data_IF_413175901965
#
_entry.id   IF_413175901965
#
_cell.length_a   1.000
_cell.length_b   1.000
_cell.length_c   1.000
_cell.angle_alpha   90.00
_cell.angle_beta   90.00
_cell.angle_gamma   90.00
#
_symmetry.space_group_name_H-M   'P 1'
#
loop_
_entity.id
_entity.type
_entity.pdbx_description
1 polymer ?
#
# COMPACT_ATOMS: atom_id res chain seq x y z
N UNK A 1 18.38 -41.83 -37.65
CA UNK A 1 18.28 -41.45 -36.00
C UNK A 1 19.82 -40.86 -35.45
N UNK A 2 19.94 -39.66 -35.21
CA UNK A 2 21.53 -39.41 -34.92
C UNK A 2 21.52 -39.42 -33.91
N UNK A 3 22.52 -40.12 -33.36
CA UNK A 3 23.09 -40.45 -31.64
C UNK A 3 23.62 -38.87 -30.77
N UNK A 4 23.29 -37.90 -30.50
CA UNK A 4 23.93 -36.71 -29.61
C UNK A 4 24.73 -37.25 -28.71
N UNK A 5 26.19 -37.82 -28.77
CA UNK A 5 27.05 -37.82 -27.93
C UNK A 5 27.13 -36.43 -26.60
N UNK A 6 26.72 -36.69 -25.31
CA UNK A 6 27.07 -35.74 -24.52
C UNK A 6 28.01 -35.61 -23.76
N UNK A 7 29.44 -34.81 -24.01
CA UNK A 7 30.83 -34.93 -23.38
C UNK A 7 30.49 -34.63 -21.39
N UNK A 8 31.67 -35.50 -20.92
CA UNK A 8 32.14 -34.98 -19.41
C UNK A 8 32.55 -33.71 -19.16
N UNK A 9 32.74 -33.30 -18.72
CA UNK A 9 33.45 -31.96 -18.35
C UNK A 9 34.52 -32.65 -17.10
N UNK A 10 35.55 -31.80 -17.51
CA UNK A 10 37.04 -32.40 -16.83
C UNK A 10 37.79 -31.33 -16.02
N UNK A 11 37.95 -29.83 -15.88
CA UNK A 11 37.96 -28.97 -15.36
C UNK A 11 37.43 -27.98 -15.77
N UNK A 12 37.56 -26.86 -14.73
CA UNK A 12 36.90 -25.37 -14.90
C UNK A 12 37.97 -24.85 -14.42
N UNK A 13 38.16 -23.23 -15.21
CA UNK A 13 39.10 -22.24 -15.14
C UNK A 13 39.10 -20.70 -15.16
N UNK A 14 38.51 -19.86 -14.63
CA UNK A 14 38.10 -18.22 -13.89
C UNK A 14 38.96 -17.48 -15.59
N UNK A 15 37.94 -16.70 -16.46
CA UNK A 15 38.39 -16.17 -17.08
C UNK A 15 38.31 -14.55 -16.49
N UNK A 16 39.87 -13.35 -16.94
CA UNK A 16 39.50 -12.42 -16.78
C UNK A 16 38.72 -11.05 -17.20
N UNK A 17 37.83 -11.40 -16.48
CA UNK A 17 36.32 -10.19 -17.00
C UNK A 17 36.65 -9.47 -15.51
N UNK A 18 36.73 -7.78 -16.30
CA UNK A 18 36.88 -6.56 -14.82
C UNK A 18 35.46 -6.45 -14.15
N UNK A 19 34.67 -6.69 -13.98
CA UNK A 19 33.53 -6.75 -12.75
C UNK A 19 33.28 -8.28 -12.33
N UNK A 20 33.59 -7.36 -10.69
CA UNK A 20 33.70 -8.83 -9.42
C UNK A 20 32.21 -9.28 -9.70
N UNK A 21 31.63 -10.54 -10.09
CA UNK A 21 30.44 -11.09 -9.43
C UNK A 21 30.03 -10.61 -8.30
N UNK A 22 28.99 -10.21 -8.38
CA UNK A 22 28.42 -9.55 -7.44
C UNK A 22 28.67 -10.51 -5.87
N UNK A 23 28.86 -10.34 -4.75
CA UNK A 23 28.65 -11.30 -3.61
C UNK A 23 27.12 -11.71 -3.34
N UNK A 24 26.78 -12.64 -2.74
CA UNK A 24 25.56 -13.01 -2.37
C UNK A 24 24.67 -11.67 -1.51
N UNK A 25 25.76 -11.17 -0.21
CA UNK A 25 25.37 -10.14 0.17
C UNK A 25 24.90 -8.62 -0.90
N UNK A 26 26.00 -8.50 -1.84
CA UNK A 26 25.55 -7.44 -2.37
C UNK A 26 24.33 -7.38 -3.05
N UNK A 27 24.35 -9.21 -3.91
CA UNK A 27 22.59 -8.78 -4.03
C UNK A 27 21.80 -9.17 -3.32
N UNK A 28 21.61 -9.58 -2.13
CA UNK A 28 20.83 -9.15 -1.37
C UNK A 28 20.75 -7.47 -0.89
N UNK A 29 21.71 -6.87 -0.52
CA UNK A 29 21.41 -5.34 -0.65
C UNK A 29 20.36 -4.81 -1.74
N UNK A 30 21.15 -4.77 -2.55
CA UNK A 30 20.94 -4.27 -4.02
C UNK A 30 19.10 -4.78 -4.13
N UNK A 31 18.81 -6.42 -4.33
CA UNK A 31 17.39 -6.39 -4.12
C UNK A 31 16.54 -6.04 -3.00
N UNK A 32 16.89 -5.77 -2.03
CA UNK A 32 16.11 -5.21 -0.58
C UNK A 32 15.95 -3.61 -0.95
N UNK A 33 16.79 -2.94 -1.83
CA UNK A 33 16.52 -1.42 -2.18
C UNK A 33 15.63 -1.24 -3.14
N UNK A 34 15.91 -2.18 -4.03
CA UNK A 34 14.78 -2.27 -5.06
C UNK A 34 13.31 -2.43 -4.78
N UNK A 35 13.52 -3.45 -3.88
CA UNK A 35 12.20 -3.57 -3.05
C UNK A 35 11.50 -2.85 -2.15
N UNK A 36 12.25 -2.09 -1.28
CA UNK A 36 12.00 -1.14 -0.37
C UNK A 36 11.20 -0.21 -1.59
N UNK A 37 11.93 0.30 -2.72
CA UNK A 37 11.15 1.55 -3.51
C UNK A 37 9.95 1.06 -3.74
N UNK A 38 9.76 0.02 -4.72
CA UNK A 38 8.49 -0.76 -4.82
C UNK A 38 7.52 -0.83 -3.80
N UNK A 39 7.92 -1.29 -2.71
CA UNK A 39 6.86 -1.11 -1.55
C UNK A 39 6.45 0.01 -1.11
N UNK A 40 6.89 0.68 -1.65
CA UNK A 40 6.69 2.70 -1.18
C UNK A 40 5.73 2.80 -2.47
N UNK A 41 6.05 2.47 -3.88
CA UNK A 41 5.38 3.22 -4.85
C UNK A 41 3.85 2.12 -4.54
N UNK A 42 4.06 1.32 -4.42
CA UNK A 42 2.56 0.55 -3.79
C UNK A 42 1.48 1.25 -3.20
N UNK A 43 2.66 1.18 -1.97
CA UNK A 43 2.15 1.86 -0.55
C UNK A 43 1.56 3.18 -1.20
N UNK A 44 1.97 4.35 -2.30
CA UNK A 44 1.60 5.87 -2.14
C UNK A 44 0.28 5.86 -3.73
N UNK A 45 0.35 4.26 -4.31
CA UNK A 45 -0.67 4.29 -5.05
C UNK A 45 -1.92 3.78 -4.18
N UNK A 46 -1.85 3.20 -3.05
CA UNK A 46 -2.95 2.71 -2.38
C UNK A 46 -3.73 3.89 -1.66
N UNK A 47 -2.87 4.54 -1.00
CA UNK A 47 -3.24 6.25 -0.91
C UNK A 47 -3.94 6.93 -1.35
N UNK A 48 -3.56 6.98 -3.05
CA UNK A 48 -4.16 7.85 -3.80
C UNK A 48 -5.63 6.99 -4.63
N UNK A 49 -5.26 6.09 -4.18
CA UNK A 49 -6.61 5.27 -5.10
C UNK A 49 -7.72 5.59 -3.97
N UNK A 50 -7.81 5.34 -2.93
CA UNK A 50 -8.24 5.52 -1.69
C UNK A 50 -9.02 7.06 -1.65
N UNK A 51 -8.09 8.12 -1.61
CA UNK A 51 -8.44 8.91 -1.80
C UNK A 51 -9.29 9.74 -2.93
N UNK A 52 -8.88 8.84 -4.37
CA UNK A 52 -10.21 9.52 -5.10
C UNK A 52 -11.24 10.18 -4.97
N UNK A 53 -12.59 9.11 -4.44
CA UNK A 53 -13.45 9.10 -4.01
C UNK A 53 -13.56 10.25 -2.55
N UNK A 54 -12.60 10.64 -1.97
CA UNK A 54 -12.85 11.91 -0.89
C UNK A 54 -12.75 13.15 -0.89
N UNK A 55 -13.61 13.86 -0.44
CA UNK A 55 -13.50 15.58 -0.65
C UNK A 55 -11.91 16.26 0.35
N UNK A 56 -11.64 15.01 0.76
CA UNK A 56 -10.12 15.64 1.26
C UNK A 56 -9.21 14.45 1.72
N UNK A 57 -7.98 14.70 1.61
CA UNK A 57 -6.90 14.05 1.72
C UNK A 57 -6.61 13.38 3.03
N UNK A 58 -6.24 11.98 3.39
CA UNK A 58 -5.78 11.71 4.53
C UNK A 58 -4.51 12.14 5.29
N UNK A 59 -4.84 12.44 6.24
CA UNK A 59 -3.91 13.42 7.49
C UNK A 59 -2.49 12.13 7.21
N UNK A 60 -1.15 13.06 7.52
CA UNK A 60 -0.29 12.21 7.55
C UNK A 60 0.56 12.14 8.86
N UNK A 61 -0.14 13.25 9.92
CA UNK A 61 0.62 13.30 11.23
C UNK A 61 -0.28 12.39 12.19
N UNK A 62 -1.01 11.79 11.65
CA UNK A 62 -1.63 10.73 13.16
C UNK A 62 -1.04 9.61 13.19
N UNK A 63 -0.23 8.68 14.44
CA UNK A 63 0.48 7.45 14.16
C UNK A 63 -0.81 6.27 13.57
N UNK A 64 -2.03 6.63 14.26
CA UNK A 64 -3.33 5.67 13.45
C UNK A 64 -3.77 6.36 12.48
N UNK A 65 -3.43 6.78 11.67
CA UNK A 65 -4.30 7.81 10.37
C UNK A 65 -4.32 6.61 9.49
N UNK A 66 -4.70 6.46 8.46
CA UNK A 66 -4.92 5.75 7.11
C UNK A 66 -3.21 5.51 6.56
N UNK A 67 -2.90 6.54 6.24
CA UNK A 67 -1.38 6.73 5.75
C UNK A 67 -0.10 5.72 6.35
N UNK A 68 0.03 6.00 7.48
CA UNK A 68 1.03 5.87 8.81
C UNK A 68 0.72 4.54 9.08
N UNK A 69 -0.52 3.35 9.20
CA UNK A 69 -1.00 2.47 9.28
C UNK A 69 -1.19 1.52 7.74
N UNK A 70 -0.96 1.76 6.44
CA UNK A 70 -0.71 0.89 5.19
C UNK A 70 0.89 0.57 5.67
N UNK A 71 1.03 -1.01 5.72
CA UNK A 71 2.22 -1.34 4.95
C UNK A 71 2.38 -2.27 4.11
N UNK A 72 3.40 -2.05 3.29
CA UNK A 72 3.48 -2.81 1.90
C UNK A 72 4.80 -3.67 2.55
N UNK A 73 5.23 -4.91 2.53
CA UNK A 73 6.46 -5.93 2.40
C UNK A 73 6.46 -6.78 1.88
N UNK A 74 7.71 -6.56 1.49
CA UNK A 74 8.06 -8.48 0.36
C UNK A 74 8.21 -9.54 1.27
N UNK A 75 7.60 -10.43 1.40
CA UNK A 75 7.75 -11.58 1.66
C UNK A 75 9.04 -12.92 0.51
N UNK A 76 9.08 -14.19 1.10
CA UNK A 76 9.48 -14.73 0.28
C UNK A 76 8.12 -15.55 -0.66
N UNK A 77 7.48 -15.31 -0.40
CA UNK A 77 6.40 -16.03 -0.81
C UNK A 77 5.30 -14.59 -2.12
N UNK A 78 5.72 -13.44 -1.43
CA UNK A 78 5.05 -12.63 -2.15
C UNK A 78 4.74 -11.11 -1.68
N UNK A 79 3.52 -10.14 -1.97
CA UNK A 79 3.59 -8.60 -1.46
C UNK A 79 2.71 -9.15 -0.02
N UNK A 80 2.89 -8.67 0.77
CA UNK A 80 2.12 -8.38 2.17
C UNK A 80 1.81 -7.52 2.01
N UNK A 81 0.40 -6.77 2.22
CA UNK A 81 -0.11 -5.78 2.24
C UNK A 81 -1.07 -5.84 3.79
N UNK A 82 -0.95 -4.58 4.79
CA UNK A 82 -1.37 -4.47 5.75
C UNK A 82 -1.91 -3.12 6.10
N UNK A 83 -3.43 -3.67 5.64
CA UNK A 83 -4.47 -1.90 5.77
C UNK A 83 -4.93 -1.95 7.33
N UNK A 84 -4.98 -0.91 7.73
CA UNK A 84 -5.74 -0.35 9.12
C UNK A 84 -7.20 -1.21 8.88
N UNK A 85 -7.90 -1.67 10.47
CA UNK A 85 -9.27 -2.07 10.53
C UNK A 85 -9.85 -1.60 9.68
N UNK A 86 -10.13 0.44 9.91
CA UNK A 86 -10.96 0.65 9.21
C UNK A 86 -10.71 1.10 8.04
N UNK A 87 -10.10 0.80 7.68
CA UNK A 87 -10.11 0.70 5.50
C UNK A 87 -10.91 -0.40 4.87
N UNK A 88 -11.16 -1.34 5.85
CA UNK A 88 -12.74 -2.11 5.12
C UNK A 88 -14.02 -1.31 4.81
N UNK A 89 -14.08 0.15 5.80
CA UNK A 89 -15.11 0.87 6.23
C UNK A 89 -14.69 1.55 4.67
N UNK A 90 -14.06 2.07 4.35
CA UNK A 90 -13.32 3.02 2.98
C UNK A 90 -13.77 2.10 1.60
N UNK A 91 -13.58 1.08 1.74
CA UNK A 91 -13.79 0.25 0.78
C UNK A 91 -14.98 -0.05 0.41
N UNK A 92 -15.94 -0.51 1.58
CA UNK A 92 -17.83 -0.73 1.78
C UNK A 92 -18.17 -0.10 1.67
N UNK A 93 -17.79 1.33 1.89
CA UNK A 93 -18.83 2.52 2.99
C UNK A 93 -19.74 1.99 3.33
N UNK A 94 -20.39 2.41 3.53
CA UNK A 94 -22.13 2.34 4.61
C UNK A 94 -23.22 2.77 3.87
N UNK A 95 -24.07 1.47 3.65
CA UNK A 95 -25.31 1.70 3.52
C UNK A 95 -26.49 2.62 3.32
N UNK A 96 -27.24 3.50 3.60
CA UNK A 96 -28.48 4.02 4.23
C UNK A 96 -29.12 3.17 5.17
N UNK A 97 -29.60 3.36 6.43
CA UNK A 97 -30.35 2.89 7.08
C UNK A 97 -30.35 1.56 7.35
N UNK A 98 -28.94 1.21 7.44
CA UNK A 98 -28.76 -0.15 7.93
C UNK A 98 -28.20 -0.53 9.57
N UNK A 99 -27.20 0.74 10.39
CA UNK A 99 -27.09 0.63 11.16
C UNK A 99 -26.21 2.09 12.50
N UNK A 100 -26.35 2.96 13.19
CA UNK A 100 -25.71 3.97 13.69
C UNK A 100 -24.46 3.72 13.45
N UNK A 101 -23.51 4.72 13.86
CA UNK A 101 -21.94 4.97 13.91
C UNK A 101 -22.18 4.75 15.55
N UNK A 102 -21.37 4.21 16.35
CA UNK A 102 -20.94 4.09 17.95
C UNK A 102 -21.36 5.92 18.36
N UNK A 103 -21.81 6.82 18.92
CA UNK A 103 -21.61 8.18 19.02
C UNK A 103 -20.21 8.41 19.64
N UNK A 104 -19.68 7.62 20.56
CA UNK A 104 -18.61 7.65 21.43
C UNK A 104 -17.46 7.72 20.42
N UNK A 105 -17.23 7.14 19.11
CA UNK A 105 -16.47 7.12 18.18
C UNK A 105 -16.09 8.70 17.00
N UNK A 106 -17.64 9.55 17.06
CA UNK A 106 -17.87 10.40 16.50
C UNK A 106 -17.49 11.54 17.69
N UNK A 107 -17.86 11.38 18.61
CA UNK A 107 -17.42 12.54 20.11
C UNK A 107 -15.79 12.37 19.71
N UNK A 108 -15.15 11.34 20.00
CA UNK A 108 -13.90 10.66 19.73
C UNK A 108 -12.79 11.82 18.97
N UNK A 109 -13.69 11.73 17.34
CA UNK A 109 -13.42 12.39 16.22
C UNK A 109 -13.29 13.69 16.13
N UNK A 110 -14.71 14.49 16.91
CA UNK A 110 -14.70 15.59 16.77
C UNK A 110 -13.84 16.71 17.77
N UNK A 111 -13.32 15.92 18.59
CA UNK A 111 -12.80 16.21 19.83
C UNK A 111 -11.16 16.36 18.90
N UNK A 112 -10.35 15.50 18.25
CA UNK A 112 -9.38 15.05 17.63
C UNK A 112 -9.00 16.15 16.52
N UNK A 113 -9.94 16.31 15.71
CA UNK A 113 -10.38 17.21 14.65
C UNK A 113 -10.53 18.60 14.91
N UNK A 114 -11.06 19.18 16.74
CA UNK A 114 -11.32 20.83 17.01
C UNK A 114 -12.19 20.71 15.55
N UNK A 115 -13.46 20.19 15.57
CA UNK A 115 -14.82 20.71 14.81
C UNK A 115 -15.70 21.40 15.62
N UNK A 116 -15.90 22.58 15.34
CA UNK A 116 -16.68 23.12 15.74
C UNK A 116 -18.22 23.52 14.81
N UNK A 117 -19.31 23.80 15.36
CA UNK A 117 -20.30 23.40 15.10
C UNK A 117 -20.69 25.17 14.97
N UNK A 118 -21.12 25.91 14.09
CA UNK A 118 -21.08 26.89 13.44
C UNK A 118 -22.71 27.23 14.37
N UNK A 119 -23.31 28.59 14.87
CA UNK A 119 -24.85 28.67 14.99
C UNK A 119 -25.17 29.45 13.96
N UNK A 120 -26.50 29.00 13.03
CA UNK A 120 -27.85 29.27 11.89
C UNK A 120 -27.60 30.23 11.49
N UNK A 121 -28.29 31.05 12.91
CA UNK A 121 -28.65 32.59 12.31
C UNK A 121 -27.60 33.53 12.52
N UNK A 122 -26.27 32.90 13.01
CA UNK A 122 -24.94 34.18 13.52
C UNK A 122 -23.75 34.05 12.48
N UNK A 123 -23.80 33.05 11.92
CA UNK A 123 -22.35 32.27 11.40
C UNK A 123 -21.64 31.81 12.08
N UNK A 124 -21.50 32.39 13.54
CA UNK A 124 -20.63 32.26 14.70
C UNK A 124 -20.49 30.83 15.11
N UNK A 125 -18.80 30.87 15.28
CA UNK A 125 -18.71 29.21 15.95
C UNK A 125 -19.28 29.72 17.38
N UNK A 126 -20.02 28.39 17.75
CA UNK A 126 -20.03 28.06 19.43
C UNK A 126 -19.41 27.83 19.65
N UNK A 127 -19.45 28.32 20.98
CA UNK A 127 -18.00 27.41 22.42
C UNK A 127 -18.19 26.43 22.60
N UNK A 128 -17.15 25.93 22.34
CA UNK A 128 -16.84 24.15 22.60
C UNK A 128 -17.59 23.85 24.07
N UNK A 129 -18.32 23.23 23.96
CA UNK A 129 -19.19 22.96 25.14
C UNK A 129 -19.52 20.94 24.65
N UNK A 130 -19.19 20.49 25.90
CA UNK A 130 -19.49 19.05 25.87
C UNK A 130 -21.35 18.80 25.27
N UNK A 131 -21.66 19.78 25.69
CA UNK A 131 -23.37 19.63 24.82
C UNK A 131 -23.31 19.83 23.29
N UNK A 132 -22.31 20.66 23.02
CA UNK A 132 -22.40 21.03 21.67
C UNK A 132 -21.23 19.80 20.77
N UNK A 133 -20.38 19.26 21.95
CA UNK A 133 -20.32 17.90 21.04
C UNK A 133 -20.98 17.34 20.92
N UNK A 134 -21.78 16.61 21.80
CA UNK A 134 -22.79 15.42 21.34
C UNK A 134 -23.89 15.78 20.38
N UNK A 135 -24.21 17.23 20.65
CA UNK A 135 -25.07 17.61 19.82
C UNK A 135 -25.17 16.71 18.19
N UNK A 136 -23.77 17.88 18.38
CA UNK A 136 -23.13 17.60 16.57
C UNK A 136 -22.33 16.19 16.48
N UNK A 137 -22.34 15.40 17.18
CA UNK A 137 -21.95 14.10 17.00
C UNK A 137 -23.40 13.29 16.66
N UNK A 138 -24.47 13.55 17.37
CA UNK A 138 -26.13 13.14 16.98
C UNK A 138 -26.33 13.66 15.64
N UNK A 139 -25.91 14.56 15.53
CA UNK A 139 -26.16 15.46 13.92
C UNK A 139 -25.58 14.80 13.15
N UNK A 140 -24.01 14.15 12.95
CA UNK A 140 -23.28 13.62 12.36
C UNK A 140 -23.80 12.21 11.66
N UNK A 141 -24.30 11.48 13.25
CA UNK A 141 -24.55 10.02 13.14
C UNK A 141 -25.65 10.10 12.42
N UNK A 142 -26.95 10.87 12.39
CA UNK A 142 -27.98 10.90 12.24
C UNK A 142 -28.06 10.64 10.14
N UNK A 143 -27.03 11.93 9.80
CA UNK A 143 -26.58 12.11 8.43
C UNK A 143 -25.94 11.29 7.71
N UNK A 144 -25.07 9.93 8.94
CA UNK A 144 -24.70 8.89 8.15
C UNK A 144 -25.78 7.76 8.43
N UNK A 145 -26.78 7.86 9.26
CA UNK A 145 -27.66 6.71 9.03
C UNK A 145 -28.63 7.08 8.07
N UNK A 146 -28.62 8.11 7.43
CA UNK A 146 -29.53 8.95 6.95
C UNK A 146 -29.17 8.83 5.17
N UNK A 147 -28.20 8.66 4.84
CA UNK A 147 -27.06 8.97 3.83
C UNK A 147 -26.07 7.83 3.13
N UNK A 148 -25.90 7.72 4.78
CA UNK A 148 -25.16 6.24 3.99
C UNK A 148 -23.35 6.80 4.24
N UNK A 149 -22.54 5.97 3.85
CA UNK A 149 -21.13 6.93 3.55
C UNK A 149 -20.64 5.68 1.77
N UNK A 150 -20.47 6.70 1.30
CA UNK A 150 -20.42 6.12 -0.34
C UNK A 150 -18.90 5.45 -0.06
N UNK A 151 -18.70 4.14 -0.93
CA UNK A 151 -17.89 3.29 -1.10
C UNK A 151 -16.15 4.18 -1.64
N UNK A 152 -15.48 3.71 -1.22
CA UNK A 152 -14.27 4.31 -2.04
C UNK A 152 -13.80 2.68 -2.54
N UNK A 153 -13.81 2.11 -3.55
CA UNK A 153 -12.85 0.88 -4.28
C UNK A 153 -11.39 1.39 -4.22
N UNK A 154 -10.26 0.78 -3.67
CA UNK A 154 -9.09 0.61 -3.41
C UNK A 154 -8.65 -0.52 -3.90
N UNK A 155 -9.00 -1.50 -3.13
CA UNK A 155 -8.40 -2.89 -2.64
C UNK A 155 -8.25 -3.34 -4.36
N UNK A 156 -9.09 -3.74 -5.02
CA UNK A 156 -9.17 -4.07 -5.82
C UNK A 156 -7.98 -3.47 -7.13
N UNK A 157 -8.11 -2.76 -7.34
CA UNK A 157 -7.14 -1.54 -8.26
C UNK A 157 -5.55 -1.27 -7.98
N UNK A 158 -5.84 -1.45 -6.27
CA UNK A 158 -4.26 -1.66 -5.59
C UNK A 158 -3.73 -3.00 -5.88
N UNK A 159 -4.65 -4.18 -5.77
CA UNK A 159 -3.80 -5.29 -5.97
C UNK A 159 -3.55 -5.50 -7.61
N UNK A 160 -4.30 -5.09 -8.71
CA UNK A 160 -3.84 -5.38 -10.30
C UNK A 160 -2.72 -4.12 -10.30
N UNK A 161 -2.44 -3.17 -9.79
CA UNK A 161 -1.19 -2.28 -9.82
C UNK A 161 -0.12 -3.14 -9.28
N UNK A 162 -0.51 -3.57 -8.20
CA UNK A 162 0.65 -4.31 -7.55
C UNK A 162 1.13 -5.45 -8.59
N UNK A 163 0.87 -6.00 -9.11
CA UNK A 163 0.73 -7.21 -9.98
C UNK A 163 1.37 -6.64 -11.33
N UNK A 164 1.14 -5.87 -11.77
CA UNK A 164 1.89 -5.12 -12.62
C UNK A 164 2.90 -4.73 -12.88
N UNK A 165 3.07 -3.92 -11.35
CA UNK A 165 4.55 -3.52 -11.11
C UNK A 165 5.39 -4.49 -10.98
N UNK A 166 5.19 -5.41 -10.37
CA UNK A 166 5.76 -6.79 -9.85
C UNK A 166 6.21 -7.60 -10.97
N UNK A 167 5.21 -7.76 -11.73
CA UNK A 167 5.82 -8.01 -13.62
C UNK A 167 7.01 -7.34 -14.15
N UNK A 168 7.06 -6.19 -13.63
CA UNK A 168 7.91 -4.97 -14.55
C UNK A 168 8.93 -5.38 -13.44
N UNK A 169 8.93 -5.16 -12.42
CA UNK A 169 10.21 -5.64 -11.73
C UNK A 169 11.31 -6.70 -11.92
N UNK A 170 10.18 -7.77 -12.08
CA UNK A 170 11.03 -9.20 -12.08
C UNK A 170 11.54 -9.02 -13.71
N UNK A 171 10.85 -9.03 -15.02
CA UNK A 171 11.24 -8.73 -16.05
C UNK A 171 12.28 -7.78 -16.30
N UNK A 172 12.43 -6.78 -15.75
CA UNK A 172 13.46 -5.14 -15.80
C UNK A 172 14.86 -5.53 -15.17
N UNK A 173 14.65 -6.13 -14.07
CA UNK A 173 16.09 -5.97 -13.14
C UNK A 173 16.10 -7.76 -12.43
N UNK A 174 15.28 -8.68 -12.18
CA UNK A 174 15.79 -9.77 -12.04
C UNK A 174 16.17 -10.66 -12.90
N UNK A 175 15.46 -10.70 -14.26
CA UNK A 175 15.79 -11.58 -15.32
C UNK A 175 16.89 -11.24 -15.97
N UNK A 176 17.89 -9.92 -16.59
CA UNK A 176 19.13 -9.78 -16.81
C UNK A 176 19.76 -9.76 -16.20
N UNK A 177 19.47 -9.48 -14.63
CA UNK A 177 20.84 -9.76 -13.58
C UNK A 177 21.08 -11.56 -13.79
N UNK A 178 19.89 -12.15 -13.72
CA UNK A 178 20.01 -13.72 -13.16
C UNK A 178 20.79 -14.15 -14.60
N UNK A 179 20.32 -13.55 -15.90
CA UNK A 179 21.11 -14.03 -16.96
C UNK A 179 22.54 -13.54 -16.94
N UNK A 180 22.93 -12.55 -16.68
CA UNK A 180 24.23 -12.00 -16.59
C UNK A 180 25.14 -13.09 -15.50
N UNK A 181 24.60 -13.68 -14.64
CA UNK A 181 25.61 -14.49 -13.53
C UNK A 181 25.31 -15.91 -14.38
N UNK A 182 24.56 -16.45 -15.04
CA UNK A 182 24.07 -17.58 -15.93
C UNK A 182 25.38 -17.51 -17.20
N UNK A 183 26.75 -17.73 -17.31
CA UNK A 183 27.67 -17.44 -18.12
C UNK A 183 28.25 -18.88 -18.74
N UNK A 184 27.01 -19.68 -19.76
CA UNK A 184 27.36 -20.52 -19.99
C UNK A 184 28.82 -20.82 -20.94
N UNK A 185 30.17 -21.59 -20.18
CA UNK A 185 31.24 -21.41 -20.87
C UNK A 185 31.07 -23.20 -21.77
N UNK A 186 31.02 -22.58 -22.97
CA UNK A 186 31.37 -23.94 -23.87
C UNK A 186 32.75 -24.46 -24.14
N UNK A 187 33.29 -25.20 -23.90
CA UNK A 187 34.77 -25.71 -24.45
C UNK A 187 34.74 -25.37 -26.23
N UNK A 188 36.00 -25.12 -26.94
CA UNK A 188 36.02 -25.20 -28.37
C UNK A 188 36.40 -26.58 -28.73
N UNK A 189 36.32 -27.50 -29.04
CA UNK A 189 37.36 -28.63 -29.84
C UNK A 189 37.96 -28.15 -30.55
#
# INVERSE_FOLDING_TARGET
>A
MSTTKFSRIKKVTRGKGAGKAFTPDQIKTYLEGQLFEVAKLIKEFIIAEAEKGGRHKFRKDGKDGFVNSVNVDFTTDGVKIDLPGHAQYIENGRKPFTKKVPLSEIIKWLKRYRVVSRDQKTGKYKKVSQNSINSTAWAIQQSIYKNGIKARPFIEASLQYTEELLAEVIDEFLVPELISIVEFHFDKK
#
